data_IF_584169724990
#
_entry.id   IF_584169724990
#
_cell.length_a   1.000
_cell.length_b   1.000
_cell.length_c   1.000
_cell.angle_alpha   90.00
_cell.angle_beta   90.00
_cell.angle_gamma   90.00
#
_symmetry.space_group_name_H-M   'P 1'
#
loop_
_entity.id
_entity.type
_entity.pdbx_description
1 polymer ?
#
# COMPACT_ATOMS: atom_id res chain seq x y z
N UNK A 1 12.53 -3.47 19.91
CA UNK A 1 12.63 -2.47 18.75
C UNK A 1 12.16 -3.50 17.44
N UNK A 2 11.29 -2.78 17.11
CA UNK A 2 10.52 -2.92 15.96
C UNK A 2 11.39 -2.94 14.95
N UNK A 3 11.67 -4.06 13.51
CA UNK A 3 12.22 -4.10 12.54
C UNK A 3 11.16 -3.95 11.18
N UNK A 4 11.02 -2.56 10.53
CA UNK A 4 10.59 -2.30 9.69
C UNK A 4 11.34 -2.59 8.66
N UNK A 5 11.18 -3.51 7.28
CA UNK A 5 11.96 -3.62 6.20
C UNK A 5 11.07 -2.64 4.56
N UNK A 6 11.67 -1.90 4.46
CA UNK A 6 11.49 -1.43 3.33
C UNK A 6 11.51 -1.92 2.18
N UNK A 7 11.43 -2.86 1.12
CA UNK A 7 11.81 -3.87 0.47
C UNK A 7 11.02 -3.32 -0.78
N UNK A 8 11.91 -2.76 -1.89
CA UNK A 8 12.14 -2.13 -3.18
C UNK A 8 12.14 -3.38 -3.71
N UNK A 9 11.21 -3.74 -4.66
CA UNK A 9 10.83 -5.81 -5.77
C UNK A 9 11.94 -5.25 -6.48
N UNK A 10 12.34 -6.44 -6.28
CA UNK A 10 14.24 -6.90 -6.78
C UNK A 10 13.65 -6.86 -8.40
N UNK A 11 14.20 -5.95 -9.15
CA UNK A 11 14.15 -6.08 -10.56
C UNK A 11 14.72 -6.98 -11.68
N UNK A 12 14.02 -8.41 -12.10
CA UNK A 12 14.30 -8.15 -13.48
C UNK A 12 15.05 -7.50 -14.46
N UNK A 13 15.87 -7.57 -15.12
CA UNK A 13 16.54 -6.48 -15.91
C UNK A 13 15.76 -6.28 -17.13
N UNK A 14 14.14 -6.16 -17.17
CA UNK A 14 13.37 -5.34 -18.15
C UNK A 14 12.90 -4.35 -18.26
N UNK A 15 13.20 -2.95 -19.11
CA UNK A 15 13.22 -1.70 -19.91
C UNK A 15 11.51 -1.14 -19.62
N UNK A 16 11.89 -0.01 -18.43
CA UNK A 16 10.28 0.54 -18.33
C UNK A 16 9.49 0.71 -17.63
N UNK A 17 9.51 -0.33 -16.21
CA UNK A 17 7.53 -0.49 -15.78
C UNK A 17 8.36 0.75 -14.23
N UNK A 18 8.14 1.55 -13.79
CA UNK A 18 8.32 1.61 -12.60
C UNK A 18 6.94 1.40 -11.68
N UNK A 19 6.04 0.64 -12.24
CA UNK A 19 4.77 0.75 -11.54
C UNK A 19 4.73 -0.16 -10.42
N UNK A 20 5.51 -0.35 -9.10
CA UNK A 20 5.66 -0.87 -7.92
C UNK A 20 5.58 -0.11 -7.15
N UNK A 21 3.96 -0.66 -6.14
CA UNK A 21 3.44 -0.23 -4.93
C UNK A 21 4.88 0.09 -3.82
N UNK A 22 4.70 0.93 -3.31
CA UNK A 22 5.56 0.85 -2.09
C UNK A 22 5.08 -0.01 -0.80
N UNK A 23 6.06 -0.86 -0.84
CA UNK A 23 5.70 -1.73 0.21
C UNK A 23 6.36 -1.69 1.65
N UNK A 24 5.97 -1.97 2.14
CA UNK A 24 6.57 -1.77 3.61
C UNK A 24 6.08 -3.67 4.54
N UNK A 25 7.21 -4.35 5.46
CA UNK A 25 6.97 -5.34 5.70
C UNK A 25 6.91 -5.22 7.12
N UNK A 26 6.13 -5.51 8.00
CA UNK A 26 6.39 -5.10 9.46
C UNK A 26 6.94 -7.12 10.24
N UNK A 27 7.89 -7.07 10.63
CA UNK A 27 8.17 -8.01 11.20
C UNK A 27 7.25 -8.62 12.16
N UNK A 28 7.07 -7.63 13.01
CA UNK A 28 6.01 -8.02 13.75
C UNK A 28 4.40 -8.53 13.80
N UNK A 29 3.87 -8.31 13.21
CA UNK A 29 2.42 -8.73 12.42
C UNK A 29 2.35 -9.38 11.73
N UNK A 30 3.40 -9.46 10.91
CA UNK A 30 3.91 -10.72 9.89
C UNK A 30 2.62 -10.33 8.99
N UNK A 31 3.07 -8.52 8.34
CA UNK A 31 2.25 -8.20 7.69
C UNK A 31 2.97 -7.17 6.68
N UNK A 32 2.43 -7.31 5.31
CA UNK A 32 2.56 -6.49 4.51
C UNK A 32 1.54 -5.42 3.64
N UNK A 33 2.09 -4.37 4.09
CA UNK A 33 1.32 -2.88 3.29
C UNK A 33 2.11 -2.83 1.92
N UNK A 34 1.07 -3.00 1.13
CA UNK A 34 1.23 -2.22 -0.55
C UNK A 34 0.44 -0.64 -0.63
N UNK A 35 0.89 -0.09 -1.27
CA UNK A 35 0.50 1.46 -1.80
C UNK A 35 0.43 1.41 -3.19
N UNK A 36 -1.04 1.70 -3.22
CA UNK A 36 -1.05 1.75 -4.72
C UNK A 36 -0.95 3.31 -5.73
N UNK A 37 -0.26 3.30 -6.72
CA UNK A 37 -0.29 4.64 -7.51
C UNK A 37 -0.90 4.55 -8.80
N UNK A 38 -1.08 5.25 -9.45
CA UNK A 38 -1.25 5.62 -11.17
C UNK A 38 -0.24 5.58 -11.89
N UNK A 39 -0.28 4.51 -12.93
CA UNK A 39 1.22 4.23 -13.33
C UNK A 39 1.63 6.24 -14.69
N UNK A 40 0.88 6.83 -14.46
CA UNK A 40 0.92 8.05 -15.29
C UNK A 40 1.03 9.35 -14.61
N UNK A 41 0.45 9.29 -13.40
CA UNK A 41 -0.18 10.54 -12.75
C UNK A 41 0.81 10.40 -11.54
N UNK A 42 0.96 9.23 -11.16
CA UNK A 42 1.33 9.26 -9.80
C UNK A 42 0.66 9.36 -8.48
N UNK A 43 -0.30 9.51 -8.97
CA UNK A 43 -1.77 9.79 -7.61
C UNK A 43 -2.06 8.53 -7.03
N UNK A 44 -2.15 8.53 -5.41
CA UNK A 44 -2.25 7.76 -4.78
C UNK A 44 -3.68 7.20 -4.97
N UNK A 45 -3.89 5.81 -4.99
CA UNK A 45 -5.50 5.12 -5.58
C UNK A 45 -5.41 4.30 -4.59
N UNK A 46 -5.10 3.95 -3.37
CA UNK A 46 -5.29 2.73 -2.26
C UNK A 46 -4.33 2.27 -1.74
N UNK A 47 -4.14 1.38 -0.86
CA UNK A 47 -3.89 0.57 0.23
C UNK A 47 -4.37 -0.75 0.30
N UNK A 48 -3.24 -2.34 0.28
CA UNK A 48 -3.56 -3.61 0.69
C UNK A 48 -2.77 -3.93 1.32
N UNK A 49 -3.09 -4.28 2.52
CA UNK A 49 -2.20 -4.80 3.80
C UNK A 49 -2.76 -6.84 3.51
N UNK A 50 -1.75 -7.72 3.91
CA UNK A 50 -1.92 -8.75 3.90
C UNK A 50 -0.68 -9.50 4.62
N UNK A 51 -1.41 -10.51 5.29
CA UNK A 51 -0.29 -11.85 6.08
C UNK A 51 0.69 -12.14 4.89
N UNK A 52 2.06 -11.99 5.63
CA UNK A 52 3.08 -12.57 4.51
C UNK A 52 3.42 -14.25 4.83
N UNK A 53 2.76 -14.71 6.31
CA UNK A 53 3.14 -15.95 7.04
C UNK A 53 1.33 -16.17 7.58
N UNK A 54 1.66 -17.58 7.95
CA UNK A 54 0.02 -17.86 8.98
C UNK A 54 0.91 -17.52 10.50
N UNK A 55 -0.92 -16.64 10.42
CA UNK A 55 -0.76 -16.43 11.78
C UNK A 55 -1.56 -17.00 12.96
N UNK A 56 -1.98 -16.42 14.03
CA UNK A 56 -3.41 -16.51 15.03
C UNK A 56 -4.47 -16.41 14.02
N UNK A 57 -4.40 -14.97 13.91
CA UNK A 57 -5.53 -14.50 12.79
C UNK A 57 -5.62 -14.79 11.75
N UNK A 58 -5.11 -15.66 10.86
CA UNK A 58 -5.28 -16.06 9.53
C UNK A 58 -3.89 -16.56 9.16
N UNK A 59 -4.11 -17.07 8.15
CA UNK A 59 -3.16 -18.44 6.85
C UNK A 59 -2.70 -16.61 5.99
N UNK A 60 -0.92 -17.16 5.47
CA UNK A 60 -0.52 -16.47 4.61
C UNK A 60 -1.29 -15.80 3.47
N UNK A 61 -1.30 -14.87 3.51
CA UNK A 61 -2.04 -13.93 1.66
C UNK A 61 -3.60 -13.58 2.77
N UNK A 62 -3.58 -13.79 3.77
CA UNK A 62 -5.24 -13.05 4.20
C UNK A 62 -4.75 -11.85 4.17
N UNK A 63 -6.13 -11.50 3.17
CA UNK A 63 -6.12 -9.71 2.83
C UNK A 63 -6.34 -8.84 4.45
N UNK A 64 -5.80 -7.91 5.00
CA UNK A 64 -5.98 -7.74 6.54
C UNK A 64 -6.75 -6.31 6.65
N UNK A 65 -6.40 -5.02 5.56
CA UNK A 65 -6.67 -4.15 5.14
C UNK A 65 -6.77 -3.89 3.70
N UNK A 66 -8.02 -3.02 3.18
CA UNK A 66 -8.15 -2.48 1.96
C UNK A 66 -8.65 -1.18 2.11
N UNK A 67 -7.99 -0.18 1.23
CA UNK A 67 -8.69 1.12 1.11
C UNK A 67 -8.43 1.61 -0.65
N UNK A 68 -9.40 2.63 -0.56
CA UNK A 68 -9.16 2.74 -1.73
C UNK A 68 -9.69 4.51 -2.24
N UNK A 69 -9.05 5.02 -2.78
CA UNK A 69 -9.40 6.39 -3.03
C UNK A 69 -10.73 6.68 -3.96
N UNK A 70 -11.92 7.10 -3.84
CA UNK A 70 -12.77 6.53 -4.58
C UNK A 70 -13.59 7.88 -4.98
N UNK A 71 -13.24 9.66 -4.44
CA UNK A 71 -13.10 10.62 -5.23
C UNK A 71 -12.33 11.95 -4.48
N UNK A 72 -11.97 12.65 -5.31
CA UNK A 72 -10.69 13.69 -4.52
C UNK A 72 -11.17 15.11 -5.63
N UNK A 73 -11.32 15.78 -4.25
CA UNK A 73 -11.82 17.12 -4.08
C UNK A 73 -10.33 18.42 -3.34
N UNK A 74 -10.73 19.64 -3.86
CA UNK A 74 -9.80 20.48 -3.46
C UNK A 74 -11.00 21.36 -2.25
N UNK A 75 -10.50 21.30 -1.16
CA UNK A 75 -10.96 22.82 -0.30
C UNK A 75 -10.10 23.34 0.52
N UNK A 76 -11.00 24.78 1.04
CA UNK A 76 -10.05 25.90 1.07
C UNK A 76 -9.55 25.82 2.58
N UNK A 77 -10.19 25.13 3.69
CA UNK A 77 -9.92 25.02 4.89
C UNK A 77 -9.70 23.94 5.66
N UNK A 78 -8.92 23.26 6.85
CA UNK A 78 -8.19 22.03 7.05
C UNK A 78 -9.74 21.54 7.55
N UNK A 79 -10.06 20.24 7.89
CA UNK A 79 -10.84 19.07 8.34
C UNK A 79 -12.20 19.28 7.20
N UNK A 80 -12.25 20.12 6.08
CA UNK A 80 -12.97 20.38 5.23
C UNK A 80 -13.46 19.15 4.29
N UNK A 81 -14.52 18.36 4.13
CA UNK A 81 -14.98 17.99 2.88
C UNK A 81 -14.93 17.71 1.84
N UNK A 82 -14.71 18.01 0.60
CA UNK A 82 -14.84 17.91 -0.51
C UNK A 82 -16.49 17.35 -0.96
N UNK A 83 -17.05 18.60 -1.60
CA UNK A 83 -18.47 18.42 -2.11
C UNK A 83 -18.61 17.49 -3.09
N UNK A 84 -19.15 17.02 -3.17
CA UNK A 84 -19.52 15.82 -4.54
C UNK A 84 -20.52 16.37 -5.63
#
# INVERSE_FOLDING_TARGET
>A
MSRSSIAWPRHGCDAGHWNLPLARTDERDHEREELVFDANSYDYLGMRAYLVQNTEPGKKGTVTETQAVLDRGVVDTCDETPEK
#
